data_IF_433910536028
#
_entry.id   IF_433910536028
#
_cell.length_a   1.000
_cell.length_b   1.000
_cell.length_c   1.000
_cell.angle_alpha   90.00
_cell.angle_beta   90.00
_cell.angle_gamma   90.00
#
_symmetry.space_group_name_H-M   'P 1'
#
loop_
_entity.id
_entity.type
_entity.pdbx_description
1 polymer ?
#
# COMPACT_ATOMS: atom_id res chain seq x y z
N UNK A 1 -2.51 -42.74 -33.95
CA UNK A 1 -2.49 -42.61 -32.87
C UNK A 1 -2.80 -42.36 -31.85
N UNK A 2 -3.60 -43.06 -31.05
CA UNK A 2 -5.39 -42.59 -30.24
C UNK A 2 -5.21 -41.68 -29.07
N UNK A 3 -5.22 -40.86 -28.66
CA UNK A 3 -4.79 -40.16 -27.38
C UNK A 3 -5.71 -40.40 -26.53
N UNK A 4 -6.51 -40.91 -26.45
CA UNK A 4 -7.78 -41.60 -25.41
C UNK A 4 -6.85 -42.77 -24.46
N UNK A 5 -5.97 -43.00 -25.00
CA UNK A 5 -5.04 -44.09 -24.00
C UNK A 5 -4.25 -43.59 -23.04
N UNK A 6 -3.93 -42.22 -23.19
CA UNK A 6 -2.47 -41.78 -22.46
C UNK A 6 -2.58 -40.88 -21.01
N UNK A 7 -4.57 -40.49 -20.53
CA UNK A 7 -5.13 -40.21 -19.31
C UNK A 7 -6.48 -40.91 -18.73
N UNK A 8 -6.13 -41.55 -17.79
CA UNK A 8 -6.80 -42.45 -17.41
C UNK A 8 -8.10 -41.39 -16.49
N UNK A 9 -9.40 -41.95 -16.84
CA UNK A 9 -10.31 -40.55 -16.40
C UNK A 9 -10.73 -40.28 -15.06
N UNK A 10 -10.32 -41.28 -14.08
CA UNK A 10 -9.67 -41.16 -12.69
C UNK A 10 -8.79 -40.17 -11.70
N UNK A 11 -7.67 -40.37 -13.41
CA UNK A 11 -6.52 -39.22 -12.85
C UNK A 11 -6.80 -37.75 -12.99
N UNK A 12 -7.81 -37.84 -14.04
CA UNK A 12 -8.23 -36.15 -14.59
C UNK A 12 -9.26 -35.94 -13.39
N UNK A 13 -10.09 -36.84 -12.90
CA UNK A 13 -10.68 -36.13 -12.14
C UNK A 13 -10.21 -36.55 -10.52
N UNK A 14 -9.18 -37.06 -10.29
CA UNK A 14 -8.17 -36.95 -8.78
C UNK A 14 -7.26 -35.63 -9.23
N UNK A 15 -6.62 -34.98 -10.25
CA UNK A 15 -5.98 -33.95 -10.73
C UNK A 15 -7.09 -32.72 -10.86
N UNK A 16 -8.41 -32.42 -10.65
CA UNK A 16 -9.21 -31.87 -10.46
C UNK A 16 -9.46 -31.37 -9.08
N UNK A 17 -10.04 -32.77 -8.36
CA UNK A 17 -10.10 -32.50 -7.01
C UNK A 17 -9.48 -31.95 -6.40
N UNK A 18 -8.07 -32.43 -6.09
CA UNK A 18 -6.70 -32.15 -5.41
C UNK A 18 -6.24 -30.80 -6.36
N UNK A 19 -6.45 -30.21 -6.96
CA UNK A 19 -6.16 -28.80 -7.35
C UNK A 19 -7.18 -27.70 -7.04
N UNK A 20 -8.42 -28.07 -6.92
CA UNK A 20 -9.48 -27.15 -6.12
C UNK A 20 -9.32 -27.26 -4.42
N UNK A 21 -8.89 -28.66 -4.06
CA UNK A 21 -9.17 -28.39 -2.37
C UNK A 21 -7.15 -28.14 -2.35
N UNK A 22 -6.38 -28.00 -3.15
CA UNK A 22 -4.88 -27.31 -3.06
C UNK A 22 -5.24 -25.39 -2.47
N UNK A 23 -6.42 -25.08 -3.14
CA UNK A 23 -6.50 -24.02 -3.71
C UNK A 23 -7.44 -23.26 -2.46
N UNK A 24 -8.52 -24.41 -2.09
CA UNK A 24 -9.21 -24.36 -0.76
C UNK A 24 -8.13 -24.04 0.14
N UNK A 25 -7.16 -24.63 0.51
CA UNK A 25 -6.24 -25.14 1.27
C UNK A 25 -5.72 -23.50 2.08
N UNK A 26 -4.82 -23.18 0.43
CA UNK A 26 -3.98 -21.82 0.05
C UNK A 26 -4.79 -20.30 0.91
N UNK A 27 -6.06 -20.77 0.33
CA UNK A 27 -7.21 -19.62 1.18
C UNK A 27 -7.24 -19.43 2.49
N UNK A 28 -7.52 -20.57 3.01
CA UNK A 28 -7.54 -20.80 4.33
C UNK A 28 -6.41 -20.46 5.09
N UNK A 29 -4.89 -21.11 4.38
CA UNK A 29 -3.63 -20.63 4.98
C UNK A 29 -3.56 -19.27 5.18
N UNK A 30 -3.64 -18.57 3.49
CA UNK A 30 -3.63 -16.96 3.91
C UNK A 30 -4.19 -16.13 4.73
N UNK A 31 -5.85 -16.37 4.84
CA UNK A 31 -6.90 -16.09 5.86
C UNK A 31 -6.33 -16.25 7.77
N UNK A 32 -5.37 -17.55 8.17
CA UNK A 32 -5.18 -17.50 9.44
C UNK A 32 -3.92 -16.67 9.22
N UNK A 33 -2.76 -16.19 8.77
CA UNK A 33 -1.44 -15.78 8.13
C UNK A 33 -1.90 -14.31 8.42
N UNK A 34 -3.02 -13.71 7.84
CA UNK A 34 -3.68 -12.26 7.87
C UNK A 34 -4.30 -12.44 9.27
N UNK A 35 -4.92 -13.49 10.01
CA UNK A 35 -5.71 -13.40 11.29
C UNK A 35 -4.65 -12.90 12.48
N UNK A 36 -3.42 -14.01 12.20
CA UNK A 36 -2.13 -13.51 13.16
C UNK A 36 -1.61 -12.71 12.78
N UNK A 37 -1.53 -11.86 11.78
CA UNK A 37 -0.82 -10.66 11.26
C UNK A 37 -1.83 -9.21 12.47
N UNK A 38 -3.18 -9.62 12.06
CA UNK A 38 -4.24 -8.82 12.58
C UNK A 38 -3.87 -8.83 14.34
N UNK A 39 -3.38 -9.77 14.84
CA UNK A 39 -3.37 -9.87 16.19
C UNK A 39 -2.40 -9.27 16.47
N UNK A 40 -1.21 -9.22 16.06
CA UNK A 40 -0.02 -8.41 16.39
C UNK A 40 -0.37 -6.40 15.95
N UNK A 41 -0.99 -6.19 15.40
CA UNK A 41 -1.03 -5.63 14.28
C UNK A 41 -2.81 -4.49 15.68
N UNK A 42 -3.39 -5.42 16.36
CA UNK A 42 -4.43 -4.67 16.60
C UNK A 42 -4.02 -4.65 18.54
N UNK A 43 -2.26 -5.03 18.14
CA UNK A 43 -1.75 -4.84 19.76
C UNK A 43 -1.11 -3.07 19.45
N UNK A 44 -1.64 -2.17 18.65
CA UNK A 44 -1.44 -0.96 18.64
C UNK A 44 -2.69 -0.11 18.76
N UNK A 45 -4.10 -1.02 18.22
CA UNK A 45 -5.32 -0.23 18.23
C UNK A 45 -6.16 -0.52 19.73
N UNK A 46 -5.33 -0.77 21.13
CA UNK A 46 -5.63 -1.22 21.95
C UNK A 46 -5.90 0.73 22.85
N UNK A 47 -6.49 1.34 22.21
CA UNK A 47 -6.83 2.83 23.08
C UNK A 47 -7.59 3.96 22.11
N UNK A 48 -8.73 3.44 21.33
CA UNK A 48 -9.88 3.81 21.72
C UNK A 48 -10.99 3.10 20.73
N UNK A 49 -11.74 2.62 22.07
CA UNK A 49 -13.42 2.28 21.93
C UNK A 49 -13.81 2.65 23.83
N UNK A 50 -15.12 3.44 24.06
CA UNK A 50 -15.77 3.42 24.94
C UNK A 50 -15.43 3.65 26.31
N UNK A 51 -15.43 5.34 26.58
CA UNK A 51 -15.83 5.58 27.68
C UNK A 51 -16.38 7.25 26.98
N UNK A 52 -17.75 7.28 27.58
CA UNK A 52 -18.32 7.58 28.29
C UNK A 52 -18.31 9.23 28.71
N UNK A 53 -19.81 9.49 27.98
CA UNK A 53 -20.21 11.02 28.66
C UNK A 53 -19.49 11.59 29.77
N UNK A 54 -18.67 12.89 29.82
CA UNK A 54 -19.07 14.05 30.81
C UNK A 54 -18.00 15.27 30.00
N UNK A 55 -19.12 16.36 30.37
CA UNK A 55 -18.59 17.50 29.60
C UNK A 55 -17.14 17.87 31.11
N UNK A 56 -16.18 18.69 30.74
CA UNK A 56 -15.21 18.97 31.46
C UNK A 56 -14.26 19.99 30.56
N UNK A 57 -14.27 21.41 31.10
CA UNK A 57 -13.56 22.37 30.46
C UNK A 57 -12.37 22.41 31.79
N UNK A 58 -11.28 22.74 31.10
CA UNK A 58 -9.74 23.50 31.16
C UNK A 58 -9.02 24.13 30.51
N UNK A 59 -8.91 25.43 30.34
CA UNK A 59 -7.92 25.81 29.46
C UNK A 59 -6.95 26.43 29.70
N UNK A 60 -6.09 26.95 28.34
CA UNK A 60 -4.88 27.31 28.74
C UNK A 60 -3.32 26.13 29.01
N UNK A 61 -2.03 26.68 28.68
CA UNK A 61 -1.71 27.46 27.23
C UNK A 61 -0.62 26.38 27.14
N UNK A 62 0.56 27.20 25.67
CA UNK A 62 0.34 27.59 24.61
C UNK A 62 1.62 27.56 23.67
N UNK A 63 1.46 28.25 22.81
CA UNK A 63 2.18 27.98 21.33
C UNK A 63 1.70 27.97 19.88
N UNK A 64 2.47 29.02 18.98
CA UNK A 64 2.00 29.00 17.66
C UNK A 64 2.30 27.96 16.60
N UNK A 65 1.85 26.47 16.78
CA UNK A 65 2.21 25.43 15.67
C UNK A 65 1.37 25.47 15.01
N UNK A 66 1.79 26.49 13.45
CA UNK A 66 0.97 27.11 12.62
C UNK A 66 0.93 25.52 11.71
N UNK A 67 -0.31 25.41 11.52
CA UNK A 67 -0.71 24.14 9.94
C UNK A 67 -0.14 22.85 10.61
N UNK A 68 -0.86 22.26 11.53
CA UNK A 68 -0.86 20.80 11.61
C UNK A 68 -2.07 20.12 11.16
N UNK A 69 -2.11 21.04 9.79
CA UNK A 69 -3.00 19.87 8.52
C UNK A 69 -2.37 19.35 7.99
N UNK A 70 -1.21 18.79 7.52
CA UNK A 70 -0.66 18.33 6.48
C UNK A 70 -1.92 16.96 6.55
N UNK A 71 -2.25 16.51 5.46
CA UNK A 71 -2.91 15.39 5.02
C UNK A 71 -2.15 14.41 5.16
N UNK A 72 -1.97 13.42 5.80
CA UNK A 72 -1.21 12.02 5.94
C UNK A 72 -0.40 11.55 4.16
N UNK A 73 -1.01 11.67 3.56
CA UNK A 73 -0.35 11.75 2.28
C UNK A 73 0.79 12.36 1.86
N UNK A 74 0.53 13.60 2.54
CA UNK A 74 1.65 14.89 2.45
C UNK A 74 3.01 14.56 2.68
N UNK A 75 2.50 14.23 4.12
CA UNK A 75 3.80 13.66 4.77
C UNK A 75 4.25 12.58 4.35
N UNK A 76 3.93 11.24 3.80
CA UNK A 76 4.53 10.34 3.16
C UNK A 76 5.05 10.67 2.30
N UNK A 77 4.51 11.56 0.81
CA UNK A 77 5.04 12.40 -0.36
C UNK A 77 6.69 13.26 0.22
N UNK A 78 6.22 13.54 1.15
CA UNK A 78 7.55 14.24 1.43
C UNK A 78 8.29 13.34 2.49
N UNK A 79 8.40 12.19 3.02
CA UNK A 79 9.44 11.59 3.44
C UNK A 79 9.61 10.77 2.25
N UNK A 80 9.08 10.01 1.23
CA UNK A 80 9.71 8.97 -0.37
C UNK A 80 10.48 10.33 -1.04
N UNK A 81 10.22 11.18 -1.42
CA UNK A 81 11.27 12.44 -1.70
C UNK A 81 12.39 12.80 -1.10
N UNK A 82 12.26 13.00 0.31
CA UNK A 82 13.34 13.84 0.77
C UNK A 82 14.14 12.63 1.13
N UNK A 83 14.00 10.99 1.23
CA UNK A 83 14.77 9.89 1.12
C UNK A 83 15.54 9.53 -0.16
N UNK A 84 14.53 9.69 -1.16
CA UNK A 84 15.43 9.83 -2.53
C UNK A 84 16.46 10.95 -2.72
N UNK A 85 16.21 11.84 -2.40
CA UNK A 85 17.06 13.02 -2.81
C UNK A 85 18.25 12.48 -1.95
N UNK A 86 17.97 12.16 -0.44
CA UNK A 86 19.21 12.19 0.49
C UNK A 86 20.23 10.78 -0.27
N UNK A 87 19.46 9.86 -0.78
CA UNK A 87 20.64 8.60 -1.40
C UNK A 87 20.67 8.74 -2.23
N UNK A 88 20.10 9.92 -3.58
CA UNK A 88 21.34 10.00 -4.62
C UNK A 88 22.43 11.06 -4.57
N UNK A 89 22.18 12.24 -3.67
CA UNK A 89 23.16 13.23 -3.01
C UNK A 89 24.03 12.88 -2.19
N UNK A 90 23.98 10.78 -1.04
CA UNK A 90 24.62 10.82 -0.38
C UNK A 90 24.77 11.61 0.84
N UNK A 91 23.91 12.51 1.35
CA UNK A 91 23.88 13.04 2.30
C UNK A 91 22.62 12.88 3.45
N UNK A 92 22.29 13.32 4.64
CA UNK A 92 22.00 12.86 5.37
C UNK A 92 20.22 14.01 4.95
N UNK A 93 19.19 12.77 5.78
CA UNK A 93 17.55 13.56 5.60
C UNK A 93 17.23 14.53 6.02
N UNK A 94 18.54 15.06 7.57
CA UNK A 94 18.55 16.22 7.88
C UNK A 94 19.34 17.39 7.74
N UNK A 95 19.40 17.68 6.14
CA UNK A 95 20.58 18.46 5.45
C UNK A 95 19.61 19.15 4.29
N UNK A 96 17.82 18.29 3.68
CA UNK A 96 17.00 18.41 3.48
C UNK A 96 15.88 19.06 3.65
N UNK A 97 15.37 20.02 3.71
CA UNK A 97 14.41 21.11 3.98
C UNK A 97 13.42 21.35 2.85
N UNK A 98 12.32 20.42 2.65
CA UNK A 98 10.95 20.92 1.43
C UNK A 98 10.14 21.67 1.93
N UNK A 99 10.06 23.11 1.54
CA UNK A 99 8.65 24.30 1.57
C UNK A 99 7.39 24.44 1.28
N UNK A 100 7.83 23.53 -0.07
CA UNK A 100 6.30 23.67 -0.75
C UNK A 100 6.40 22.28 -2.05
N UNK A 101 5.27 21.76 -2.17
CA UNK A 101 5.01 21.06 -3.07
C UNK A 101 4.01 21.08 -3.64
N UNK A 102 4.07 21.51 -5.08
CA UNK A 102 3.21 21.96 -6.18
C UNK A 102 2.87 21.06 -7.32
N UNK A 103 1.67 20.20 -7.62
CA UNK A 103 1.60 19.42 -8.61
C UNK A 103 1.17 20.18 -9.69
N UNK A 104 2.29 20.16 -11.08
CA UNK A 104 2.20 20.53 -12.29
C UNK A 104 0.85 19.62 -12.98
N UNK A 105 -0.28 20.00 -13.40
CA UNK A 105 -1.11 19.44 -14.16
C UNK A 105 -0.87 18.59 -15.39
N UNK A 106 -0.18 17.72 -15.98
CA UNK A 106 0.04 17.14 -17.00
C UNK A 106 -0.91 17.22 -17.84
N UNK A 107 -1.52 18.08 -19.18
CA UNK A 107 -2.35 18.22 -19.90
C UNK A 107 -2.41 16.89 -20.48
N UNK A 108 -1.26 16.47 -21.19
CA UNK A 108 -0.93 15.28 -22.20
C UNK A 108 -0.87 13.82 -21.30
N UNK A 109 -1.78 12.71 -20.96
CA UNK A 109 -1.49 11.59 -20.38
C UNK A 109 -0.30 10.66 -20.63
N UNK A 110 0.47 9.98 -20.30
CA UNK A 110 1.48 9.25 -20.26
C UNK A 110 1.45 8.04 -21.24
N UNK A 111 0.59 7.76 -21.94
CA UNK A 111 -0.15 6.64 -22.86
C UNK A 111 0.13 8.10 -24.36
N UNK A 112 -0.33 8.71 -24.55
CA UNK A 112 -0.35 9.92 -25.09
C UNK A 112 0.40 10.42 -25.28
N UNK A 113 1.56 10.22 -24.55
CA UNK A 113 3.03 10.82 -24.84
C UNK A 113 3.94 10.08 -25.57
N UNK A 114 3.79 8.49 -24.72
CA UNK A 114 4.74 7.64 -25.25
C UNK A 114 4.43 6.71 -26.68
N UNK A 115 2.86 7.07 -27.27
CA UNK A 115 2.16 6.65 -28.00
C UNK A 115 2.49 7.43 -29.38
N UNK A 116 2.97 9.00 -29.54
CA UNK A 116 3.71 9.44 -30.12
C UNK A 116 5.30 9.56 -30.15
N UNK A 117 5.92 9.23 -29.60
CA UNK A 117 7.54 9.11 -29.64
C UNK A 117 7.35 7.49 -29.90
N UNK A 118 6.75 6.77 -30.01
CA UNK A 118 6.71 5.72 -31.15
C UNK A 118 6.60 6.19 -32.51
N UNK A 119 5.79 6.89 -33.12
CA UNK A 119 5.43 7.21 -34.19
C UNK A 119 6.88 7.97 -35.01
N UNK A 120 7.04 8.65 -33.96
CA UNK A 120 8.67 9.56 -34.90
C UNK A 120 9.85 8.74 -34.80
N UNK A 121 10.06 7.36 -34.15
CA UNK A 121 10.63 6.44 -34.21
C UNK A 121 10.75 5.59 -35.62
N UNK A 122 10.56 6.34 -36.55
CA UNK A 122 10.32 5.61 -38.11
C UNK A 122 12.12 5.26 -38.86
#
# INVERSE_FOLDING_TARGET
MTFSEIISINDALVITGFSMLLVFVALIAISYILSGFKLLAAGQEKKNNNQASSIGVTREADGPSANLVAEEEDLELIAVITASIAATLQTSTSNIVVRNITRIPQTTPLWGLVSRQQMTNK
#
